data_IF_920547302640
#
_entry.id   IF_920547302640
#
_cell.length_a   1.000
_cell.length_b   1.000
_cell.length_c   1.000
_cell.angle_alpha   90.00
_cell.angle_beta   90.00
_cell.angle_gamma   90.00
#
_symmetry.space_group_name_H-M   'P 1'
#
loop_
_entity.id
_entity.type
_entity.pdbx_description
1 polymer ?
#
# COMPACT_ATOMS: atom_id res chain seq x y z
N UNK A 1 17.91 6.60 13.02
CA UNK A 1 16.39 6.50 12.17
C UNK A 1 16.18 4.67 12.12
N UNK A 2 14.93 4.56 12.06
CA UNK A 2 14.61 3.64 11.57
C UNK A 2 14.50 2.85 10.33
N UNK A 3 15.12 1.77 10.27
CA UNK A 3 14.42 1.05 8.34
C UNK A 3 13.07 1.33 8.17
N UNK A 4 12.33 1.11 8.87
CA UNK A 4 10.91 0.40 8.36
C UNK A 4 10.07 1.03 9.75
N UNK A 5 8.75 1.52 8.85
CA UNK A 5 8.10 2.07 10.52
C UNK A 5 6.79 1.25 9.39
N UNK A 6 5.85 0.57 10.25
CA UNK A 6 4.89 -0.27 9.78
C UNK A 6 3.65 0.52 10.64
N UNK A 7 2.72 0.69 9.63
CA UNK A 7 1.69 1.12 10.09
C UNK A 7 0.61 0.07 10.16
N UNK A 8 -0.47 0.11 11.22
CA UNK A 8 -1.93 -0.93 11.33
C UNK A 8 -2.93 -0.29 11.95
N UNK A 9 -3.84 -0.02 11.16
CA UNK A 9 -5.22 0.54 11.93
C UNK A 9 -5.77 -0.80 13.11
N UNK A 10 -6.37 -0.28 14.17
CA UNK A 10 -6.64 -0.80 15.40
C UNK A 10 -7.43 -2.41 15.08
N UNK A 11 -8.27 -2.69 13.72
CA UNK A 11 -9.29 -3.37 13.57
C UNK A 11 -8.57 -4.55 12.70
N UNK A 12 -6.79 -4.18 12.62
CA UNK A 12 -6.24 -5.26 12.10
C UNK A 12 -5.67 -6.37 13.11
N UNK A 13 -6.06 -8.05 12.30
CA UNK A 13 -5.61 -8.71 12.79
C UNK A 13 -4.27 -9.39 12.98
N UNK A 14 -2.97 -9.89 13.21
CA UNK A 14 -2.11 -10.82 12.91
C UNK A 14 -2.45 -12.21 12.81
N UNK A 15 -2.74 -12.73 11.79
CA UNK A 15 -2.98 -14.51 11.30
C UNK A 15 -1.88 -15.12 11.77
N UNK A 16 -0.56 -14.60 11.61
CA UNK A 16 0.48 -15.76 11.60
C UNK A 16 1.59 -14.97 12.35
N UNK A 17 1.68 -14.86 13.68
CA UNK A 17 2.29 -13.97 14.39
C UNK A 17 3.91 -14.80 14.41
N UNK A 18 4.08 -15.86 14.29
CA UNK A 18 5.50 -16.88 14.32
C UNK A 18 6.08 -16.11 13.37
N UNK A 19 5.92 -15.38 11.76
CA UNK A 19 6.00 -15.19 10.88
C UNK A 19 7.23 -13.89 11.28
N UNK A 20 8.51 -13.90 11.19
CA UNK A 20 9.40 -12.90 11.17
C UNK A 20 9.16 -11.79 10.61
N UNK A 21 9.02 -10.56 10.91
CA UNK A 21 8.47 -9.26 10.18
C UNK A 21 9.99 -8.91 8.83
N UNK A 22 10.84 -9.23 9.18
CA UNK A 22 11.85 -9.52 8.07
C UNK A 22 11.81 -10.38 6.72
N UNK A 23 11.08 -11.21 6.78
CA UNK A 23 10.04 -12.20 5.66
C UNK A 23 9.12 -11.26 5.26
N UNK A 24 8.44 -10.78 5.49
CA UNK A 24 7.18 -9.89 5.44
C UNK A 24 8.10 -8.90 4.65
N UNK A 25 8.66 -8.13 4.87
CA UNK A 25 9.65 -7.05 4.40
C UNK A 25 10.25 -7.57 3.19
N UNK A 26 10.82 -8.74 3.45
CA UNK A 26 12.14 -9.05 1.95
C UNK A 26 11.13 -9.33 0.60
N UNK A 27 9.84 -10.16 1.28
CA UNK A 27 8.93 -10.45 0.34
C UNK A 27 9.02 -9.88 -0.65
N UNK A 28 8.28 -8.51 -0.07
CA UNK A 28 7.45 -7.14 -0.78
C UNK A 28 9.08 -6.27 -1.19
N UNK A 29 9.81 -6.49 -1.12
CA UNK A 29 11.07 -5.69 -1.58
C UNK A 29 11.63 -6.98 -2.58
N UNK A 30 11.35 -7.67 -2.39
CA UNK A 30 11.69 -8.12 -3.74
C UNK A 30 10.78 -8.30 -4.70
N UNK A 31 9.82 -8.03 -4.07
CA UNK A 31 8.38 -8.07 -5.53
C UNK A 31 8.54 -6.40 -6.05
N UNK A 32 8.63 -5.17 -5.38
CA UNK A 32 9.35 -4.10 -5.55
C UNK A 32 10.51 -4.18 -6.63
N UNK A 33 11.24 -4.60 -6.38
CA UNK A 33 12.53 -4.56 -7.30
C UNK A 33 12.70 -5.20 -8.39
N UNK A 34 11.42 -6.17 -8.45
CA UNK A 34 11.54 -6.92 -9.75
C UNK A 34 10.40 -5.93 -10.56
N UNK A 35 10.04 -4.46 -10.04
CA UNK A 35 9.24 -3.80 -11.03
C UNK A 35 9.72 -2.35 -11.24
N UNK A 36 11.33 -2.24 -10.79
CA UNK A 36 12.16 -1.61 -10.88
C UNK A 36 12.33 -0.20 -9.98
N UNK A 37 11.64 -0.65 -8.63
CA UNK A 37 11.67 0.28 -7.84
C UNK A 37 12.04 0.17 -6.25
N UNK A 38 13.10 1.04 -6.07
CA UNK A 38 13.16 0.59 -4.55
C UNK A 38 12.21 2.08 -3.64
N UNK A 39 11.10 0.75 -3.34
CA UNK A 39 9.53 1.96 -3.25
C UNK A 39 9.81 2.48 -1.68
N UNK A 40 9.55 3.67 -1.73
CA UNK A 40 8.78 4.31 -0.34
C UNK A 40 8.04 3.80 0.42
N UNK A 41 7.31 3.18 -0.06
CA UNK A 41 5.92 2.33 0.69
C UNK A 41 5.56 1.24 -0.05
N UNK A 42 5.67 0.17 1.04
CA UNK A 42 4.95 -1.39 0.50
C UNK A 42 3.44 -1.47 1.07
N UNK A 43 2.59 -2.16 0.15
CA UNK A 43 0.93 -1.81 0.71
C UNK A 43 0.68 -3.36 0.89
N UNK A 44 0.38 -3.80 1.83
CA UNK A 44 0.01 -5.42 2.00
C UNK A 44 -1.15 -5.58 1.26
N UNK A 45 -2.17 -5.17 1.29
CA UNK A 45 -2.88 -5.56 0.43
C UNK A 45 -3.50 -4.77 -1.08
N UNK A 46 -2.90 -4.77 -1.99
CA UNK A 46 -3.26 -4.13 -3.53
C UNK A 46 -4.04 -5.47 -4.12
N UNK A 47 -5.18 -4.56 -4.72
CA UNK A 47 -6.44 -5.52 -5.16
C UNK A 47 -6.24 -4.63 -6.59
N UNK A 48 -5.89 -4.91 -7.62
CA UNK A 48 -6.46 -4.57 -8.45
C UNK A 48 -7.53 -4.30 -9.23
N UNK A 49 -8.51 -5.80 -9.02
CA UNK A 49 -10.09 -5.68 -9.54
C UNK A 49 -10.52 -5.19 -8.21
N UNK A 50 -10.28 -4.64 -7.06
CA UNK A 50 -11.16 -4.02 -6.45
C UNK A 50 -12.40 -3.25 -6.72
N UNK A 51 -12.13 -2.60 -7.84
CA UNK A 51 -13.41 -1.98 -8.89
C UNK A 51 -14.47 -2.88 -9.20
N UNK A 52 -14.38 -4.52 -9.66
CA UNK A 52 -15.17 -5.21 -9.88
C UNK A 52 -15.48 -5.78 -8.60
N UNK A 53 -17.16 -6.14 -9.32
CA UNK A 53 -18.10 -6.83 -8.51
C UNK A 53 -17.34 -8.18 -8.56
N UNK A 54 -16.96 -8.92 -7.72
CA UNK A 54 -17.19 -9.90 -7.66
C UNK A 54 -17.64 -10.82 -6.80
N UNK A 55 -18.67 -11.83 -7.27
CA UNK A 55 -19.59 -12.71 -6.49
C UNK A 55 -20.88 -11.51 -5.93
N UNK A 56 -21.34 -10.54 -6.01
CA UNK A 56 -22.22 -9.81 -5.55
C UNK A 56 -21.75 -9.01 -4.01
N UNK A 57 -20.67 -9.51 -4.31
CA UNK A 57 -19.78 -8.32 -3.41
C UNK A 57 -19.77 -6.87 -3.34
N UNK A 58 -19.89 -5.88 -2.55
CA UNK A 58 -19.40 -4.19 -2.98
C UNK A 58 -17.71 -4.30 -3.72
N UNK A 59 -17.63 -3.58 -4.49
CA UNK A 59 -16.35 -3.93 -5.15
C UNK A 59 -15.49 -2.67 -4.01
N UNK A 60 -13.97 -3.56 -3.67
CA UNK A 60 -13.36 -2.93 -2.50
C UNK A 60 -12.23 -1.93 -3.09
N UNK A 61 -11.93 -1.18 -2.66
CA UNK A 61 -11.23 0.12 -3.09
C UNK A 61 -9.67 -0.46 -3.12
N UNK A 62 -8.79 -0.12 -4.46
CA UNK A 62 -7.81 -1.20 -5.19
C UNK A 62 -6.62 -1.03 -4.18
N UNK A 63 -6.10 -0.17 -3.05
CA UNK A 63 -5.52 0.19 -2.13
C UNK A 63 -6.06 0.13 -1.01
N UNK A 64 -5.48 -0.72 0.04
CA UNK A 64 -6.04 -0.51 1.74
C UNK A 64 -4.35 0.19 2.28
N UNK A 65 -4.73 0.84 2.84
CA UNK A 65 -4.41 2.20 3.94
C UNK A 65 -3.78 1.23 5.67
N UNK A 66 -4.86 0.09 5.65
CA UNK A 66 -5.11 -0.09 7.02
C UNK A 66 -3.88 -1.20 7.61
N UNK A 67 -2.90 -1.70 6.66
CA UNK A 67 -1.54 -1.93 6.99
C UNK A 67 -0.74 -2.04 5.89
N UNK A 68 0.49 -1.02 6.01
CA UNK A 68 1.45 -0.74 5.43
C UNK A 68 3.19 -0.25 6.06
N UNK A 69 4.23 -0.90 5.06
CA UNK A 69 5.56 0.08 5.45
C UNK A 69 6.25 0.58 4.83
N UNK A 70 6.69 1.75 5.89
CA UNK A 70 7.39 3.09 5.30
C UNK A 70 8.74 2.76 5.11
N UNK A 71 9.85 2.94 4.55
CA UNK A 71 11.29 2.60 4.35
C UNK A 71 11.56 4.19 5.12
N UNK A 72 12.77 3.78 6.18
CA UNK A 72 13.08 5.40 6.17
C UNK A 72 13.78 6.14 5.72
N UNK A 73 13.51 7.01 5.24
CA UNK A 73 14.44 8.03 4.37
C UNK A 73 13.91 9.18 3.74
N UNK A 74 14.52 10.06 3.01
CA UNK A 74 13.95 11.41 2.25
C UNK A 74 12.46 10.69 1.14
N UNK A 75 12.88 9.68 0.58
CA UNK A 75 11.67 9.51 -0.31
C UNK A 75 10.57 9.27 0.47
N UNK A 76 10.63 8.69 1.32
CA UNK A 76 9.15 8.24 2.21
C UNK A 76 9.21 9.33 2.95
N UNK A 77 9.65 10.65 3.63
CA UNK A 77 9.23 11.48 3.61
C UNK A 77 8.66 12.64 2.63
N UNK A 78 9.07 12.50 1.62
CA UNK A 78 8.57 13.07 0.25
C UNK A 78 6.94 12.91 0.24
N UNK A 79 7.36 11.41 -0.35
CA UNK A 79 5.82 10.85 -0.12
C UNK A 79 4.78 10.76 0.26
N UNK A 80 5.35 11.21 1.98
CA UNK A 80 4.26 11.57 2.80
C UNK A 80 3.45 12.59 2.72
N UNK A 81 4.48 13.84 2.64
CA UNK A 81 4.14 15.38 1.87
C UNK A 81 3.07 15.57 1.08
N UNK A 82 3.60 14.91 0.00
CA UNK A 82 2.56 14.92 -1.27
C UNK A 82 1.63 14.12 -0.88
N UNK A 83 1.13 12.83 -0.44
CA UNK A 83 0.32 12.35 0.61
C UNK A 83 -0.39 13.14 1.34
N UNK A 84 0.23 13.80 2.09
CA UNK A 84 -0.87 15.04 3.16
C UNK A 84 -1.51 16.14 2.52
N UNK A 85 -0.99 16.71 0.83
CA UNK A 85 -1.05 17.83 0.43
C UNK A 85 -2.44 17.34 -0.56
N UNK A 86 -2.42 16.09 -0.94
CA UNK A 86 -3.61 15.87 -1.54
C UNK A 86 -5.07 15.10 -1.30
N UNK A 87 -4.63 14.51 0.83
CA UNK A 87 -5.93 14.97 1.34
C UNK A 87 -6.84 15.51 1.10
N UNK A 88 -6.61 16.84 1.09
CA UNK A 88 -7.51 17.87 0.99
C UNK A 88 -8.34 17.84 -0.29
N UNK A 89 -8.46 17.46 -1.30
CA UNK A 89 -9.05 17.00 -2.55
C UNK A 89 -10.07 16.10 -2.98
N UNK A 90 -9.67 15.25 -1.65
CA UNK A 90 -10.08 14.26 -1.69
C UNK A 90 -11.36 13.69 -0.02
N UNK A 91 -11.28 14.89 0.28
CA UNK A 91 -11.90 14.98 1.62
C UNK A 91 -13.28 14.33 1.83
N UNK A 92 -13.97 14.56 1.05
CA UNK A 92 -15.51 14.16 0.60
C UNK A 92 -15.80 12.56 0.05
N UNK A 93 -14.20 11.70 0.11
CA UNK A 93 -14.45 10.34 0.27
C UNK A 93 -14.30 9.68 1.33
N UNK A 94 -15.05 8.87 1.36
CA UNK A 94 -15.14 7.64 2.83
C UNK A 94 -14.02 6.93 3.07
N UNK A 95 -13.45 6.98 2.33
CA UNK A 95 -11.47 6.83 2.17
C UNK A 95 -10.61 7.61 1.62
N UNK A 96 -10.41 8.58 2.34
CA UNK A 96 -10.08 9.51 1.59
C UNK A 96 -8.59 10.31 1.56
N UNK A 97 -7.94 9.62 2.42
CA UNK A 97 -6.25 8.66 2.77
C UNK A 97 -5.93 7.28 1.47
N UNK A 98 -6.81 6.83 1.64
CA UNK A 98 -6.87 6.05 0.49
C UNK A 98 -6.90 6.15 -0.70
N UNK A 99 -7.74 7.02 -1.07
CA UNK A 99 -7.83 7.43 -2.63
C UNK A 99 -6.99 8.31 -2.64
N UNK A 100 -6.61 9.23 -1.89
CA UNK A 100 -4.91 10.34 -2.08
C UNK A 100 -4.30 9.39 -2.09
N UNK A 101 -4.01 8.43 -1.54
CA UNK A 101 -2.34 7.68 -1.96
C UNK A 101 -2.36 7.02 -3.17
N UNK A 102 -4.19 6.53 -3.59
CA UNK A 102 -4.21 6.05 -4.70
C UNK A 102 -3.78 6.80 -5.61
N UNK A 103 -4.51 7.96 -5.75
CA UNK A 103 -4.57 9.16 -6.73
C UNK A 103 -2.80 9.39 -7.45
N UNK A 104 -1.60 9.24 -6.39
CA UNK A 104 -0.67 8.93 -6.22
C UNK A 104 0.21 8.35 -6.93
N UNK A 105 0.17 7.15 -6.19
CA UNK A 105 0.59 6.03 -6.80
C UNK A 105 0.65 5.77 -8.32
N UNK A 106 1.67 5.62 -9.33
CA UNK A 106 1.76 5.26 -10.44
C UNK A 106 1.34 3.99 -10.96
N UNK A 107 0.75 3.40 -11.80
CA UNK A 107 0.04 1.66 -11.85
C UNK A 107 1.45 1.12 -12.35
N UNK A 108 2.30 1.57 -12.28
CA UNK A 108 3.66 0.89 -12.01
C UNK A 108 4.22 0.54 -10.67
N UNK A 109 3.80 1.44 -10.03
CA UNK A 109 4.20 1.07 -8.54
C UNK A 109 3.68 0.11 -7.60
N UNK A 110 2.17 -0.35 -8.47
CA UNK A 110 1.04 -1.02 -7.91
C UNK A 110 1.43 -2.91 -8.43
N UNK A 111 1.56 -2.97 -9.19
CA UNK A 111 1.87 -3.94 -10.13
C UNK A 111 2.59 -5.22 -9.26
N UNK A 112 1.86 -5.75 -8.08
CA UNK A 112 2.29 -7.01 -7.12
C UNK A 112 1.68 -8.45 -8.28
N UNK A 113 1.73 -8.43 -9.51
CA UNK A 113 1.03 -9.62 -10.20
C UNK A 113 -0.37 -9.78 -10.66
N UNK A 114 -0.86 -9.41 -11.84
CA UNK A 114 -1.99 -9.93 -12.57
C UNK A 114 -1.30 -10.87 -13.55
N UNK A 115 -1.12 -12.32 -13.30
CA UNK A 115 -1.06 -13.24 -13.97
C UNK A 115 -0.75 -12.86 -15.85
N UNK A 116 0.04 -13.04 -16.32
CA UNK A 116 0.29 -13.49 -17.69
C UNK A 116 -0.64 -14.64 -17.74
N UNK A 117 -1.87 -14.61 -18.38
CA UNK A 117 -2.64 -15.12 -19.25
C UNK A 117 -1.91 -15.76 -20.90
#
# INVERSE_FOLDING_TARGET
GYGWLWWIDCDVALLAPHVPMEVLITEHAAAAARLGGAEALMIGAYEPWGWMKVHNEEPSHPVNTGSFFLRGGAASAELLRQWAAACPSVRSHPLWEQQALHNLLRPEMVRGRTTDA
#
